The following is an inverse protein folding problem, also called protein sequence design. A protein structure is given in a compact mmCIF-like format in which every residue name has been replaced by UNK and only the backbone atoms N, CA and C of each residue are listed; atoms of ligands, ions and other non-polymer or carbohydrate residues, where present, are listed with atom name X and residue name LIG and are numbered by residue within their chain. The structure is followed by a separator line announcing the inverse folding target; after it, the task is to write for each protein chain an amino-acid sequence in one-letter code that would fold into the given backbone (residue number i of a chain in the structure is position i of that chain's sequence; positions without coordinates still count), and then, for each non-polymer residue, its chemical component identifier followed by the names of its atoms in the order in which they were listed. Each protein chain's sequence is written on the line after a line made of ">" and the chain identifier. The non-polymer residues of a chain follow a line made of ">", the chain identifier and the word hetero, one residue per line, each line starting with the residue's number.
data_IF_506305865947
#
_entry.id   IF_506305865947
#
_cell.length_a   1.000
_cell.length_b   1.000
_cell.length_c   1.000
_cell.angle_alpha   90.00
_cell.angle_beta   90.00
_cell.angle_gamma   90.00
#
_symmetry.space_group_name_H-M   'P 1'
#
loop_
_entity.id
_entity.type
_entity.pdbx_description
1 polymer ?
#
# COMPACT_ATOMS: atom_id res chain seq x y z
N UNK A 1 -3.37 -15.56 5.09
CA UNK A 1 -2.94 -14.54 4.14
C UNK A 1 -2.63 -14.82 3.00
N UNK A 2 -2.76 -15.32 1.61
CA UNK A 2 -1.95 -15.50 0.47
C UNK A 2 -1.00 -14.42 -0.22
N UNK A 3 0.01 -14.42 -0.58
CA UNK A 3 0.73 -13.10 -1.59
C UNK A 3 -0.38 -12.60 -2.25
N UNK A 4 -1.37 -12.59 -3.07
CA UNK A 4 -2.28 -12.52 -3.80
C UNK A 4 -3.56 -11.82 -2.94
N UNK A 5 -3.39 -12.47 -1.63
CA UNK A 5 -4.46 -11.76 -0.86
C UNK A 5 -4.08 -9.72 -0.04
N UNK A 6 -2.57 -10.28 0.17
CA UNK A 6 -1.59 -8.89 0.29
C UNK A 6 -1.61 -7.84 -0.93
N UNK A 7 -1.39 -8.45 -2.28
CA UNK A 7 -1.08 -7.86 -3.69
C UNK A 7 -2.92 -6.46 -3.49
N UNK A 8 -4.02 -7.77 -3.55
CA UNK A 8 -5.20 -6.88 -3.76
C UNK A 8 -5.59 -5.69 -2.40
N UNK A 9 -4.97 -6.01 -1.52
CA UNK A 9 -4.81 -4.82 -0.07
C UNK A 9 -4.42 -3.94 -0.59
N UNK A 10 -2.87 -3.74 -1.21
CA UNK A 10 -2.30 -3.00 -1.70
C UNK A 10 -2.93 -2.08 -2.93
N UNK A 11 -3.62 -2.56 -4.14
CA UNK A 11 -4.13 -2.14 -4.93
C UNK A 11 -5.43 -1.08 -4.57
N UNK A 12 -5.92 -2.00 -3.45
CA UNK A 12 -6.97 -1.23 -2.48
C UNK A 12 -6.60 0.09 -1.60
N UNK A 13 -5.22 0.05 -1.11
CA UNK A 13 -5.01 0.93 -0.39
C UNK A 13 -4.54 2.40 -1.50
N UNK A 14 -3.78 1.78 -2.67
CA UNK A 14 -3.21 2.70 -3.85
C UNK A 14 -4.71 3.61 -4.12
N UNK A 15 -5.43 2.73 -4.54
CA UNK A 15 -6.97 3.67 -5.17
C UNK A 15 -7.34 4.42 -4.16
N UNK A 16 -7.25 4.15 -2.68
CA UNK A 16 -7.82 5.16 -1.75
C UNK A 16 -6.54 6.43 -2.26
N UNK A 17 -5.59 6.23 -1.81
CA UNK A 17 -4.90 7.29 -1.74
C UNK A 17 -4.41 8.17 -3.19
N UNK A 18 -5.08 7.48 -4.41
CA UNK A 18 -5.07 8.55 -5.56
C UNK A 18 -6.84 9.59 -5.32
N UNK A 19 -7.60 8.41 -4.97
CA UNK A 19 -8.95 9.65 -4.14
C UNK A 19 -8.78 10.44 -3.64
N UNK A 20 -7.76 10.48 -2.54
CA UNK A 20 -7.49 11.52 -1.84
C UNK A 20 -6.72 12.23 -2.16
N UNK A 21 -5.82 12.10 -3.28
CA UNK A 21 -4.85 13.18 -3.76
C UNK A 21 -5.74 13.72 -4.84
N UNK A 22 -6.81 13.29 -5.58
CA UNK A 22 -7.47 13.84 -6.72
C UNK A 22 -8.15 15.04 -5.92
N UNK A 23 -8.89 14.79 -4.56
CA UNK A 23 -9.58 15.30 -4.08
C UNK A 23 -8.80 16.73 -3.61
N UNK A 24 -7.82 16.64 -3.01
CA UNK A 24 -6.86 17.61 -2.58
C UNK A 24 -6.36 18.53 -4.21
N UNK A 25 -6.16 18.09 -5.36
CA UNK A 25 -5.57 18.45 -6.53
C UNK A 25 -6.59 19.00 -7.22
N UNK A 26 -7.87 19.17 -6.69
CA UNK A 26 -9.45 19.69 -7.61
C UNK A 26 -9.16 21.30 -6.91
N UNK A 27 -8.87 21.34 -5.81
CA UNK A 27 -8.47 22.71 -4.84
C UNK A 27 -9.97 22.76 -3.82
N UNK A 28 -10.90 22.17 -3.95
CA UNK A 28 -12.47 22.36 -4.20
C UNK A 28 -12.56 22.32 -3.11
N UNK A 29 -11.29 21.94 -2.04
CA UNK A 29 -11.73 21.47 -0.28
C UNK A 29 -10.83 23.03 0.61
N UNK A 30 -11.87 22.63 1.25
CA UNK A 30 -11.67 24.12 2.64
C UNK A 30 -9.63 23.69 3.15
N UNK A 31 -9.31 24.81 3.57
CA UNK A 31 -8.21 23.97 4.31
C UNK A 31 -7.98 23.28 5.79
N UNK A 32 -8.77 23.11 6.31
CA UNK A 32 -9.22 22.26 7.23
C UNK A 32 -9.51 21.09 6.74
N UNK A 33 -10.39 21.02 5.48
CA UNK A 33 -10.78 19.61 5.11
C UNK A 33 -9.12 18.88 4.64
N UNK A 34 -8.69 19.78 3.73
CA UNK A 34 -7.21 19.26 3.08
C UNK A 34 -5.91 18.96 4.42
N UNK A 35 -6.45 19.56 5.33
CA UNK A 35 -4.91 19.25 6.57
C UNK A 35 -5.96 17.51 6.90
N UNK A 36 -7.17 17.46 7.01
CA UNK A 36 -7.30 16.11 7.25
C UNK A 36 -7.39 14.68 6.43
N UNK A 37 -7.22 15.24 4.58
CA UNK A 37 -7.22 14.33 3.92
C UNK A 37 -6.02 13.69 3.48
N UNK A 38 -5.06 15.11 4.02
CA UNK A 38 -4.01 14.49 3.79
C UNK A 38 -3.22 14.32 4.54
N UNK A 39 -3.53 14.10 6.15
CA UNK A 39 -3.38 12.96 7.44
C UNK A 39 -3.85 11.89 6.80
N UNK A 40 -4.85 11.52 6.72
CA UNK A 40 -5.64 10.42 6.00
C UNK A 40 -4.96 9.91 5.12
N UNK A 41 -4.40 10.67 4.22
CA UNK A 41 -3.18 9.95 2.56
C UNK A 41 -2.12 9.88 3.17
N UNK A 42 -1.64 10.15 4.72
CA UNK A 42 -0.36 9.53 5.23
C UNK A 42 -0.52 8.32 5.85
N UNK A 43 -1.63 8.48 6.92
CA UNK A 43 -1.84 7.08 7.13
C UNK A 43 -2.10 6.10 5.86
N UNK A 44 -2.95 5.98 4.97
CA UNK A 44 -2.97 5.03 3.70
C UNK A 44 -1.57 4.47 3.17
N UNK A 45 -0.42 5.90 2.89
CA UNK A 45 0.80 5.33 2.56
C UNK A 45 1.51 4.27 3.57
N UNK A 46 1.22 4.92 4.64
CA UNK A 46 1.90 3.95 5.72
C UNK A 46 1.20 2.45 5.63
N UNK A 47 0.01 2.30 5.79
CA UNK A 47 0.01 0.84 5.79
C UNK A 47 -0.18 0.25 4.52
N UNK A 48 -0.17 0.92 2.93
CA UNK A 48 0.76 0.21 2.00
C UNK A 48 2.11 -0.11 1.90
N UNK A 49 2.68 1.38 2.69
CA UNK A 49 4.54 0.31 2.84
C UNK A 49 4.41 -0.48 3.35
N UNK A 50 3.47 -0.99 4.84
CA UNK A 50 3.84 -1.91 5.35
C UNK A 50 3.40 -3.24 4.80
N UNK A 51 2.20 -3.56 3.75
CA UNK A 51 2.04 -4.60 3.15
C UNK A 51 2.52 -4.75 1.91
N UNK A 52 3.44 -3.45 1.76
CA UNK A 52 4.73 -3.95 0.68
C UNK A 52 5.89 -4.77 1.30
N UNK A 53 6.07 -4.04 2.13
CA UNK A 53 7.20 -4.63 2.94
C UNK A 53 7.19 -6.25 3.29
N UNK A 54 5.69 -6.42 3.51
CA UNK A 54 5.07 -7.79 3.75
C UNK A 54 5.12 -8.73 2.69
N UNK A 55 5.37 -8.74 1.73
CA UNK A 55 5.18 -8.62 0.29
C UNK A 55 6.43 -8.68 -0.17
N UNK A 56 7.51 -7.93 -0.18
CA UNK A 56 9.07 -8.27 -0.71
C UNK A 56 9.55 -9.30 0.23
N UNK A 57 9.18 -9.76 1.62
CA UNK A 57 9.71 -10.49 2.69
C UNK A 57 9.39 -11.95 2.17
N UNK A 58 7.79 -11.56 1.93
CA UNK A 58 7.49 -12.79 1.62
C UNK A 58 7.78 -13.82 0.24
N UNK A 59 8.32 -12.68 -0.89
CA UNK A 59 8.79 -13.02 -2.13
C UNK A 59 10.19 -13.59 -1.97
N UNK A 60 10.58 -12.68 -0.98
CA UNK A 60 12.01 -13.54 -0.08
C UNK A 60 12.68 -14.49 0.43
N UNK A 61 11.10 -14.96 0.81
CA UNK A 61 11.15 -16.38 1.62
C UNK A 61 11.10 -17.47 0.33
N UNK A 62 10.32 -17.30 -0.72
CA UNK A 62 9.56 -18.40 -1.72
C UNK A 62 11.67 -18.63 -2.40
N UNK A 63 11.81 -20.13 -2.01
CA UNK A 63 12.95 -20.77 -2.67
C UNK A 63 13.31 -20.36 -3.93
N UNK A 64 14.11 -20.10 -4.82
CA UNK A 64 14.31 -20.22 -6.12
C UNK A 64 14.06 -21.07 -6.88
N UNK A 65 13.53 -21.84 -7.76
CA UNK A 65 12.92 -22.78 -8.68
C UNK A 65 14.82 -23.41 -9.26
N UNK A 66 14.83 -24.32 -8.31
CA UNK A 66 16.20 -25.40 -8.38
C UNK A 66 17.03 -25.35 -7.32
N UNK A 67 16.33 -24.60 -6.01
CA UNK A 67 17.42 -24.95 -5.04
C UNK A 67 16.41 -25.77 -3.84
N UNK A 68 16.91 -26.98 -3.96
CA UNK A 68 16.71 -27.66 -3.21
C UNK A 68 17.71 -27.72 -1.97
N UNK A 69 16.64 -27.69 -0.90
CA UNK A 69 17.30 -27.26 0.79
C UNK A 69 18.46 -28.61 0.61
N UNK A 70 19.61 -27.94 0.76
CA UNK A 70 21.11 -28.80 0.79
C UNK A 70 20.76 -29.29 2.78
N UNK A 71 20.61 -30.82 2.28
CA UNK A 71 20.57 -31.69 3.14
C UNK A 71 21.77 -32.02 4.08
#
# INVERSE_FOLDING_TARGET
>A
MSTDDTAAQLDALVARLERAAEQLRSGDVSPDAAATLVEDAAALASQASAELDRLSRAAAAEPMPGQDALL
#
